data_IF_113126021493
#
_entry.id   IF_113126021493
#
_cell.length_a   1.000
_cell.length_b   1.000
_cell.length_c   1.000
_cell.angle_alpha   90.00
_cell.angle_beta   90.00
_cell.angle_gamma   90.00
#
_symmetry.space_group_name_H-M   'P 1'
#
loop_
_entity.id
_entity.type
_entity.pdbx_description
1 polymer ?
#
# COMPACT_ATOMS: atom_id res chain seq x y z
N UNK A 1 -5.89 -7.11 -12.23
CA UNK A 1 -4.28 -6.66 -12.58
C UNK A 1 -4.44 -5.43 -11.54
N UNK A 2 -3.43 -5.17 -10.81
CA UNK A 2 -3.05 -4.37 -9.82
C UNK A 2 -1.24 -4.01 -10.30
N UNK A 3 -0.83 -2.88 -9.45
CA UNK A 3 0.32 -2.73 -9.02
C UNK A 3 1.31 -3.09 -8.25
N UNK A 4 2.12 -3.43 -8.00
CA UNK A 4 3.70 -4.43 -7.47
C UNK A 4 4.49 -3.45 -7.18
N UNK A 5 4.48 -2.60 -6.21
CA UNK A 5 5.82 -1.67 -6.27
C UNK A 5 6.12 -1.75 -4.12
N UNK A 6 6.89 -1.09 -4.07
CA UNK A 6 7.15 -0.23 -2.55
C UNK A 6 8.31 0.71 -2.44
N UNK A 7 8.17 1.66 -1.69
CA UNK A 7 8.54 2.55 -1.02
C UNK A 7 8.87 2.85 0.48
N UNK A 8 10.34 3.37 0.60
CA UNK A 8 10.45 4.24 2.26
C UNK A 8 9.59 5.40 2.84
N UNK A 9 9.38 5.30 3.86
CA UNK A 9 9.02 6.23 4.56
C UNK A 9 10.02 7.65 4.63
N UNK A 10 9.19 9.12 4.89
CA UNK A 10 10.37 9.94 5.11
C UNK A 10 11.01 9.89 6.02
N UNK A 11 12.41 10.41 5.53
CA UNK A 11 13.73 9.96 5.98
C UNK A 11 14.26 8.45 5.53
N UNK A 12 13.74 7.92 5.24
CA UNK A 12 14.68 6.49 4.82
C UNK A 12 14.36 6.67 3.02
N UNK A 13 15.05 5.24 2.14
CA UNK A 13 15.53 5.29 1.28
C UNK A 13 13.83 5.40 0.00
N UNK A 14 13.84 6.46 -0.75
CA UNK A 14 12.45 6.14 -0.91
C UNK A 14 12.53 6.48 -2.75
N UNK A 15 11.59 5.49 -3.03
CA UNK A 15 11.74 4.82 -4.42
C UNK A 15 10.73 5.35 -5.54
N UNK A 16 11.42 6.59 -6.19
CA UNK A 16 10.64 7.65 -7.08
C UNK A 16 9.46 6.94 -7.72
N UNK A 17 9.68 5.87 -8.60
CA UNK A 17 8.66 5.23 -9.46
C UNK A 17 7.76 4.79 -8.66
N UNK A 18 7.29 4.55 -7.04
CA UNK A 18 6.57 4.29 -6.17
C UNK A 18 6.11 5.12 -4.85
N UNK A 19 5.98 6.18 -5.47
CA UNK A 19 5.66 6.97 -4.21
C UNK A 19 4.19 6.95 -3.49
N UNK A 20 4.59 7.07 -1.83
CA UNK A 20 3.11 6.98 -1.40
C UNK A 20 2.45 8.06 -1.94
N UNK A 21 2.03 9.19 -2.66
CA UNK A 21 0.93 9.55 -2.84
C UNK A 21 0.46 9.57 -4.61
N UNK A 22 0.77 8.18 -4.97
CA UNK A 22 -0.09 7.14 -5.94
C UNK A 22 0.42 7.53 -7.20
N UNK A 23 1.35 9.00 -7.29
CA UNK A 23 1.80 9.21 -8.73
C UNK A 23 3.02 8.48 -9.25
N UNK A 24 2.47 7.10 -9.62
CA UNK A 24 3.52 5.56 -9.98
C UNK A 24 3.85 6.19 -11.48
N UNK A 25 5.27 5.83 -11.65
CA UNK A 25 6.00 5.76 -12.66
C UNK A 25 6.85 4.83 -12.79
N UNK A 26 7.02 4.75 -14.72
CA UNK A 26 8.09 3.96 -15.07
C UNK A 26 7.55 2.36 -14.61
N UNK A 27 8.85 1.27 -14.43
CA UNK A 27 8.23 0.12 -13.89
C UNK A 27 7.22 -0.09 -13.06
N UNK A 28 6.90 0.83 -11.87
CA UNK A 28 6.01 0.30 -10.96
C UNK A 28 4.88 1.03 -11.84
N UNK A 29 4.27 1.20 -13.16
CA UNK A 29 3.20 1.36 -13.83
C UNK A 29 2.59 0.05 -14.56
N UNK A 30 4.04 -0.99 -14.23
CA UNK A 30 3.26 -2.47 -14.93
C UNK A 30 2.44 -2.70 -14.38
N UNK A 31 1.43 -3.47 -14.96
CA UNK A 31 0.52 -4.47 -14.07
C UNK A 31 0.99 -5.43 -13.69
N UNK A 32 0.60 -6.53 -12.73
CA UNK A 32 0.73 -7.81 -12.25
C UNK A 32 -0.31 -8.29 -12.67
N UNK A 33 -0.96 -9.76 -13.04
CA UNK A 33 -1.73 -10.11 -12.85
C UNK A 33 -1.83 -10.64 -11.25
N UNK A 34 -2.85 -10.92 -10.57
CA UNK A 34 -3.39 -10.44 -8.96
C UNK A 34 -4.56 -11.69 -8.83
N UNK A 35 -4.15 -12.46 -7.71
CA UNK A 35 -5.06 -12.85 -7.24
C UNK A 35 -5.66 -12.30 -5.87
N UNK A 36 -7.15 -12.13 -6.10
CA UNK A 36 -7.79 -11.26 -5.11
C UNK A 36 -7.74 -9.26 -5.71
N UNK A 37 -8.31 -8.91 -4.89
CA UNK A 37 -8.35 -7.94 -4.63
C UNK A 37 -6.56 -6.51 -4.30
N UNK A 38 -6.81 -5.83 -5.34
CA UNK A 38 -5.61 -4.72 -5.44
C UNK A 38 -5.44 -3.93 -3.77
N UNK A 39 -3.89 -3.89 -3.34
CA UNK A 39 -4.05 -3.30 -2.06
C UNK A 39 -2.84 -2.36 -1.97
N UNK A 40 -3.22 -1.03 -1.49
CA UNK A 40 -2.05 -0.21 -0.53
C UNK A 40 -1.39 -0.05 0.45
N UNK A 41 -0.45 -0.82 1.26
CA UNK A 41 -0.49 -0.59 2.83
C UNK A 41 0.57 0.18 2.69
N UNK A 42 0.38 0.74 4.60
CA UNK A 42 1.32 1.75 5.28
C UNK A 42 2.00 0.24 5.89
N UNK A 43 2.66 0.24 6.46
CA UNK A 43 3.39 -0.79 6.85
C UNK A 43 4.44 -0.06 8.51
N UNK A 44 3.72 -1.08 9.55
CA UNK A 44 4.37 -0.89 10.90
C UNK A 44 5.88 -1.10 10.46
N UNK A 45 6.42 -2.22 9.90
CA UNK A 45 7.98 -2.50 9.85
C UNK A 45 8.12 -3.05 8.33
N UNK A 46 8.77 -2.18 7.24
CA UNK A 46 9.84 -0.66 8.28
C UNK A 46 8.59 0.34 8.55
N UNK A 47 8.88 0.74 9.47
CA UNK A 47 7.83 1.95 10.08
C UNK A 47 7.70 2.70 8.44
N UNK A 48 5.93 2.69 8.09
CA UNK A 48 5.63 4.08 7.05
C UNK A 48 6.00 3.54 6.00
N UNK A 49 6.72 2.18 5.44
CA UNK A 49 6.88 2.13 4.49
C UNK A 49 5.23 1.89 3.69
N UNK A 50 5.31 2.08 2.39
CA UNK A 50 4.28 1.88 1.68
C UNK A 50 4.65 1.04 0.00
N UNK A 51 3.91 0.23 0.59
CA UNK A 51 3.74 -1.46 -0.06
C UNK A 51 2.58 -1.40 -1.25
N UNK A 52 2.13 -1.43 -2.77
CA UNK A 52 1.32 -1.91 -3.05
C UNK A 52 1.56 -3.25 -3.86
N UNK A 53 0.66 -4.10 -4.01
CA UNK A 53 0.69 -5.49 -3.92
C UNK A 53 -1.16 -6.16 -3.97
N UNK A 54 -0.99 -7.41 -3.99
CA UNK A 54 -2.18 -8.05 -4.26
C UNK A 54 -2.48 -8.43 -2.54
N UNK A 55 -3.80 -8.42 -2.67
CA UNK A 55 -4.60 -9.08 -1.53
C UNK A 55 -4.04 -10.57 -1.12
N UNK A 56 -4.23 -11.40 -2.39
CA UNK A 56 -3.98 -12.51 -2.00
C UNK A 56 -2.64 -13.18 -1.63
N UNK A 57 -1.84 -12.12 -1.85
CA UNK A 57 0.03 -12.35 -0.78
C UNK A 57 -0.15 -12.19 0.35
N UNK A 58 -1.62 -11.96 1.38
CA UNK A 58 -1.37 -11.86 2.42
C UNK A 58 -2.45 -12.31 3.13
N UNK A 59 -2.05 -12.88 4.29
CA UNK A 59 -3.30 -13.77 4.94
C UNK A 59 -4.18 -12.83 5.86
N UNK A 60 -5.26 -13.24 5.57
CA UNK A 60 -6.63 -12.42 6.53
C UNK A 60 -7.32 -13.69 7.04
N UNK A 61 -7.40 -13.42 8.60
CA UNK A 61 -7.89 -14.66 9.30
C UNK A 61 -9.71 -14.57 9.07
N UNK A 62 -10.57 -14.02 8.21
CA UNK A 62 -11.40 -13.51 7.63
C UNK A 62 -11.02 -12.96 6.20
N UNK A 63 -12.58 -12.70 5.07
CA UNK A 63 -12.25 -12.31 3.84
C UNK A 63 -11.94 -10.60 3.97
N UNK A 64 -11.45 -10.06 3.29
CA UNK A 64 -10.99 -8.75 3.19
C UNK A 64 -12.25 -8.53 2.78
N UNK A 65 -12.27 -6.87 3.17
CA UNK A 65 -13.14 -6.16 2.19
C UNK A 65 -12.94 -5.90 1.21
N UNK A 66 -13.81 -5.75 -0.17
CA UNK A 66 -13.60 -5.63 -1.49
C UNK A 66 -12.69 -4.01 -1.64
N UNK A 67 -13.20 -3.06 -0.99
CA UNK A 67 -12.89 -1.86 -0.88
C UNK A 67 -12.80 -1.12 0.44
N UNK A 68 -11.88 -0.07 0.38
CA UNK A 68 -11.93 0.97 1.61
C UNK A 68 -10.57 0.55 2.51
N UNK A 69 -10.62 1.05 4.08
CA UNK A 69 -9.39 0.73 4.13
C UNK A 69 -9.35 0.28 5.78
N UNK A 70 -8.68 -0.61 6.20
CA UNK A 70 -8.82 -1.18 7.38
C UNK A 70 -7.34 -1.30 8.01
N UNK A 71 -7.44 -1.04 9.50
CA UNK A 71 -6.26 -0.95 10.09
C UNK A 71 -5.84 -2.98 10.71
N UNK A 72 -4.73 -2.76 10.44
CA UNK A 72 -4.36 -4.94 10.83
C UNK A 72 -3.18 -4.89 11.39
N UNK A 73 -2.45 -5.29 12.19
CA UNK A 73 -1.18 -5.55 12.75
C UNK A 73 -0.37 -4.27 13.12
N UNK A 74 -0.95 -3.33 13.61
CA UNK A 74 -0.59 -1.79 13.57
C UNK A 74 -0.10 -1.50 11.87
N UNK A 75 -0.62 -1.43 10.84
CA UNK A 75 -0.56 -1.61 9.33
C UNK A 75 -2.14 -0.75 8.98
N UNK A 76 -1.75 0.20 8.10
CA UNK A 76 -3.32 0.35 7.27
C UNK A 76 -2.92 0.15 5.87
N UNK A 77 -4.32 -1.08 5.34
CA UNK A 77 -3.90 -1.23 4.71
C UNK A 77 -5.77 -0.79 3.53
N UNK A 78 -5.24 -0.55 2.32
CA UNK A 78 -6.81 0.19 1.81
C UNK A 78 -6.96 -0.52 -0.18
N UNK A 79 -8.31 -1.17 0.07
CA UNK A 79 -8.29 -2.44 -0.65
C UNK A 79 -9.21 -1.21 -1.95
N UNK A 80 -9.30 -1.93 -3.18
CA UNK A 80 -9.97 -1.78 -4.43
C UNK A 80 -10.18 -2.45 -5.20
N UNK A 81 -11.00 -2.92 -5.81
CA UNK A 81 -11.70 -3.77 -6.85
C UNK A 81 -11.56 -3.71 -8.56
N UNK A 82 -11.13 -2.50 -8.76
CA UNK A 82 -11.05 -2.14 -10.09
C UNK A 82 -9.27 -2.21 -10.71
N UNK A 83 -9.51 -2.83 -12.14
CA UNK A 83 -8.07 -2.93 -12.58
C UNK A 83 -7.33 -1.29 -12.33
N UNK A 84 -5.97 -1.70 -11.63
CA UNK A 84 -4.95 -0.90 -11.58
C UNK A 84 -5.73 0.73 -10.20
N UNK A 85 -6.38 -0.20 -9.57
CA UNK A 85 -6.77 0.96 -8.38
C UNK A 85 -6.15 1.32 -7.65
N UNK A 86 -4.90 0.16 -7.40
CA UNK A 86 -4.00 0.57 -5.76
C UNK A 86 -2.89 1.51 -6.10
N UNK A 87 -3.26 2.82 -6.97
CA UNK A 87 -2.65 3.88 -7.04
C UNK A 87 -2.82 5.00 -6.48
N UNK A 88 -4.10 4.89 -5.51
CA UNK A 88 -4.64 5.67 -4.19
C UNK A 88 -3.25 6.27 -3.62
N UNK A 89 -3.46 7.29 -3.17
CA UNK A 89 -2.49 8.69 -2.43
C UNK A 89 -2.89 7.90 -0.93
N UNK A 90 -1.51 7.59 -0.30
CA UNK A 90 -1.40 7.03 1.26
C UNK A 90 -0.39 8.10 2.07
N UNK A 91 -0.57 9.33 1.47
CA UNK A 91 0.28 10.39 2.81
C UNK A 91 -0.40 10.35 3.70
N UNK A 92 -1.96 10.29 3.70
CA UNK A 92 -2.14 11.22 4.84
C UNK A 92 -2.26 9.72 6.03
N UNK A 93 -2.50 8.71 5.24
CA UNK A 93 -2.24 6.95 6.60
C UNK A 93 -0.90 7.23 6.43
N UNK A 94 0.22 7.45 5.43
CA UNK A 94 1.31 7.43 6.36
C UNK A 94 2.10 8.04 7.35
N UNK A 95 1.31 9.58 7.32
CA UNK A 95 1.59 10.62 8.61
C UNK A 95 0.93 9.89 9.51
N UNK A 96 -0.50 9.54 9.63
CA UNK A 96 -1.34 8.98 11.02
C UNK A 96 -0.18 7.98 11.55
N UNK A 97 -0.02 6.88 10.28
CA UNK A 97 1.37 5.76 11.00
C UNK A 97 2.45 6.19 12.02
N UNK A 98 2.99 7.41 11.47
CA UNK A 98 4.54 7.76 11.95
C UNK A 98 4.06 9.06 12.93
N UNK A 99 3.26 9.34 13.04
CA UNK A 99 2.96 10.89 13.94
C UNK A 99 2.55 9.20 15.55
N UNK A 100 1.87 8.16 14.92
CA UNK A 100 1.33 7.55 16.49
C UNK A 100 2.56 6.42 17.30
N UNK A 101 3.49 6.26 15.91
CA UNK A 101 5.01 5.37 16.29
C UNK A 101 6.13 5.93 16.69
N UNK A 102 6.11 7.32 15.68
CA UNK A 102 7.84 7.87 16.11
C UNK A 102 7.92 8.87 16.91
N UNK A 103 6.69 9.33 17.87
CA UNK A 103 6.14 10.09 18.68
C UNK A 103 6.56 9.78 19.80
#
# INVERSE_FOLDING_TARGET
MCFECSSGAPGSWQNEACPANGKLKGWARQPIKCNGQCVATVKRWPLGDIVRSCSGNYYFASPPPKTGCIRRNDEITCFCSSNRCNDMDMLDWQATLLNEFRG
#
